data_IF_968647149726
#
_entry.id   IF_968647149726
#
_cell.length_a   1.000
_cell.length_b   1.000
_cell.length_c   1.000
_cell.angle_alpha   90.00
_cell.angle_beta   90.00
_cell.angle_gamma   90.00
#
_symmetry.space_group_name_H-M   'P 1'
#
loop_
_entity.id
_entity.type
_entity.pdbx_description
1 polymer ?
#
# COMPACT_ATOMS: atom_id res chain seq x y z
N UNK A 1 52.34 44.47 45.47
CA UNK A 1 52.33 45.17 44.17
C UNK A 1 52.25 44.57 43.11
N UNK A 2 53.34 44.53 41.92
CA UNK A 2 53.10 43.89 40.90
C UNK A 2 54.20 42.56 40.90
N UNK A 3 55.16 42.75 41.52
CA UNK A 3 56.04 41.50 41.68
C UNK A 3 55.31 40.51 42.62
N UNK A 4 54.44 40.75 43.20
CA UNK A 4 53.91 39.59 43.83
C UNK A 4 52.87 38.64 43.26
N UNK A 5 52.45 39.73 42.25
CA UNK A 5 51.28 38.82 41.35
C UNK A 5 52.13 37.79 40.18
N UNK A 6 53.36 37.98 40.17
CA UNK A 6 54.06 37.45 39.05
C UNK A 6 54.83 36.70 39.69
N UNK A 7 54.52 36.11 40.92
CA UNK A 7 54.88 35.19 42.02
C UNK A 7 53.78 33.99 41.81
N UNK A 8 52.26 34.43 41.63
CA UNK A 8 51.41 33.66 41.01
C UNK A 8 51.43 32.48 39.81
N UNK A 9 50.79 31.46 39.42
CA UNK A 9 51.25 30.72 38.22
C UNK A 9 49.95 31.56 37.36
N UNK A 10 50.67 32.05 36.25
CA UNK A 10 49.73 32.91 35.26
C UNK A 10 48.94 31.44 34.33
N UNK A 11 47.79 32.04 34.14
CA UNK A 11 47.15 31.25 32.64
C UNK A 11 47.78 31.29 31.59
N UNK A 12 48.30 29.86 31.36
CA UNK A 12 49.25 29.90 30.42
C UNK A 12 48.44 30.86 29.18
N UNK A 13 49.31 31.50 28.41
CA UNK A 13 48.67 32.17 27.10
C UNK A 13 48.33 31.11 26.13
N UNK A 14 47.19 31.13 25.51
CA UNK A 14 46.58 30.46 24.41
C UNK A 14 47.62 30.90 23.04
N UNK A 15 48.76 30.14 23.22
CA UNK A 15 49.53 30.15 22.20
C UNK A 15 49.43 29.00 21.60
N UNK A 16 49.85 28.81 20.19
CA UNK A 16 49.69 28.13 19.38
C UNK A 16 50.63 26.77 19.83
N UNK A 17 49.58 25.77 20.01
CA UNK A 17 49.86 24.27 21.15
C UNK A 17 50.24 23.65 19.98
N UNK A 18 52.12 23.62 19.38
CA UNK A 18 52.58 22.33 19.13
C UNK A 18 52.40 21.15 19.42
N UNK A 19 51.41 20.06 18.58
CA UNK A 19 51.63 19.11 18.88
C UNK A 19 52.05 17.77 17.81
N UNK A 20 53.35 17.47 18.58
CA UNK A 20 54.15 16.60 17.49
C UNK A 20 53.26 15.49 17.21
N UNK A 21 52.38 14.74 18.00
CA UNK A 21 51.86 13.40 17.96
C UNK A 21 50.56 14.01 16.95
N UNK A 22 50.14 14.99 16.50
CA UNK A 22 48.77 14.75 15.81
C UNK A 22 48.84 15.70 14.53
N UNK A 23 48.62 14.37 13.88
CA UNK A 23 48.50 14.97 12.08
C UNK A 23 47.38 15.02 11.41
N UNK A 24 47.49 16.72 10.55
CA UNK A 24 45.85 16.96 10.23
C UNK A 24 45.80 16.47 8.61
N UNK A 25 44.60 15.70 8.29
CA UNK A 25 44.61 15.12 6.83
C UNK A 25 43.17 16.08 6.28
N UNK A 26 43.47 16.12 5.11
CA UNK A 26 42.15 16.29 4.32
C UNK A 26 41.35 14.77 4.01
N UNK A 27 40.12 14.88 4.75
CA UNK A 27 39.76 13.87 3.97
C UNK A 27 38.96 13.89 2.45
N UNK A 28 39.29 12.68 1.98
CA UNK A 28 38.73 13.13 0.46
C UNK A 28 37.21 12.89 0.23
N UNK A 29 36.87 13.91 -0.98
CA UNK A 29 35.38 14.31 -1.14
C UNK A 29 34.61 12.54 -0.85
N UNK A 30 35.01 11.59 -1.62
CA UNK A 30 33.95 10.58 -1.44
C UNK A 30 34.14 10.16 0.02
N UNK A 31 34.86 10.26 1.12
CA UNK A 31 35.20 9.60 2.39
C UNK A 31 34.62 10.63 2.93
N UNK A 32 34.23 12.18 2.71
CA UNK A 32 33.54 12.82 3.67
C UNK A 32 32.36 12.74 3.35
N UNK A 33 31.52 12.46 2.82
CA UNK A 33 30.21 11.32 2.33
C UNK A 33 29.86 10.92 3.27
N UNK A 34 30.79 10.00 3.99
CA UNK A 34 30.41 8.99 4.81
C UNK A 34 30.97 8.97 6.08
N UNK A 35 31.49 9.80 6.51
CA UNK A 35 32.11 9.66 7.57
C UNK A 35 31.85 10.89 9.14
N UNK A 36 31.49 11.97 8.05
CA UNK A 36 30.65 13.40 8.70
C UNK A 36 29.81 12.72 9.94
N UNK A 37 30.08 13.36 11.23
CA UNK A 37 29.14 12.69 12.38
C UNK A 37 27.56 13.32 11.92
N UNK A 38 27.58 14.55 11.35
CA UNK A 38 26.05 14.76 10.81
C UNK A 38 25.82 14.62 9.59
N UNK A 39 24.65 14.76 9.66
CA UNK A 39 23.98 14.50 7.85
C UNK A 39 25.18 15.78 6.79
N UNK A 40 25.39 15.62 6.08
CA UNK A 40 26.49 16.35 5.55
C UNK A 40 25.65 17.69 5.12
N UNK A 41 24.62 17.12 4.68
CA UNK A 41 23.59 18.28 4.19
C UNK A 41 22.95 19.26 4.96
N UNK A 42 22.88 19.01 6.26
CA UNK A 42 22.21 19.72 7.55
C UNK A 42 23.53 20.34 7.90
N UNK A 43 24.65 20.11 7.83
CA UNK A 43 25.90 21.09 8.27
C UNK A 43 25.93 22.10 6.93
N UNK A 44 25.77 21.48 6.12
CA UNK A 44 26.06 22.72 4.52
C UNK A 44 25.04 23.59 4.99
N UNK A 45 23.62 23.73 5.17
CA UNK A 45 22.57 24.50 5.71
C UNK A 45 22.93 25.08 6.82
N UNK A 46 23.77 25.08 7.92
CA UNK A 46 24.25 25.60 8.96
C UNK A 46 25.37 26.13 8.60
N UNK A 47 26.62 25.75 7.67
CA UNK A 47 27.73 26.89 7.25
C UNK A 47 27.21 28.16 6.32
N UNK A 48 26.09 28.02 5.74
CA UNK A 48 25.23 28.57 4.62
C UNK A 48 24.60 29.93 5.56
N UNK A 49 24.11 29.38 6.76
CA UNK A 49 23.69 30.37 7.54
C UNK A 49 24.33 31.04 8.11
N UNK A 50 25.97 30.42 8.75
CA UNK A 50 26.68 31.56 9.45
C UNK A 50 27.34 32.60 8.08
N UNK A 51 27.61 31.56 7.09
CA UNK A 51 28.52 32.72 6.12
C UNK A 51 27.35 34.15 5.62
N UNK A 52 25.89 34.13 6.15
CA UNK A 52 24.70 34.64 5.94
C UNK A 52 23.73 34.45 4.75
N UNK A 53 22.56 34.72 4.80
CA UNK A 53 21.31 34.58 4.30
C UNK A 53 21.56 34.89 2.75
N UNK A 54 21.95 33.66 1.87
CA UNK A 54 21.71 33.93 0.11
C UNK A 54 20.24 34.66 -0.36
N UNK A 55 20.35 35.41 -0.90
CA UNK A 55 19.57 36.12 -1.37
C UNK A 55 18.46 34.93 -2.10
N UNK A 56 17.07 35.51 -1.97
CA UNK A 56 16.21 34.29 -2.00
C UNK A 56 16.09 33.95 -3.41
N UNK A 57 16.37 32.57 -4.09
CA UNK A 57 16.41 32.28 -5.37
C UNK A 57 15.28 33.02 -6.51
N UNK A 58 15.64 33.42 -6.86
CA UNK A 58 14.28 33.81 -7.82
C UNK A 58 13.81 32.75 -8.46
N UNK A 59 13.07 31.74 -9.02
CA UNK A 59 12.55 31.01 -8.98
C UNK A 59 13.13 30.47 -10.68
N UNK A 60 13.59 30.01 -10.82
CA UNK A 60 13.62 28.54 -11.69
C UNK A 60 14.71 28.04 -11.98
N UNK A 61 14.60 26.52 -11.23
CA UNK A 61 15.63 25.39 -11.99
C UNK A 61 15.24 25.34 -13.43
N UNK A 62 16.32 25.46 -13.92
CA UNK A 62 16.80 25.70 -15.71
C UNK A 62 15.73 24.59 -16.30
N UNK A 63 14.57 25.32 -16.76
CA UNK A 63 14.11 24.60 -17.51
C UNK A 63 14.88 23.74 -18.74
N UNK A 64 14.63 22.52 -18.71
CA UNK A 64 14.92 21.29 -19.64
C UNK A 64 14.50 22.03 -20.88
N UNK A 65 14.78 22.49 -21.64
CA UNK A 65 14.68 22.97 -23.16
C UNK A 65 15.11 21.57 -23.81
N UNK A 66 13.52 20.85 -23.95
CA UNK A 66 13.88 19.61 -25.07
C UNK A 66 14.31 20.49 -26.27
N UNK A 67 15.28 20.34 -27.15
CA UNK A 67 15.09 20.19 -28.65
C UNK A 67 13.67 20.02 -29.15
N UNK A 68 13.47 20.30 -29.93
CA UNK A 68 12.18 20.47 -30.76
C UNK A 68 12.38 19.03 -31.85
N UNK A 69 13.46 18.56 -31.70
CA UNK A 69 14.10 16.95 -32.22
C UNK A 69 14.29 16.04 -31.89
N UNK A 70 14.07 15.69 -30.21
CA UNK A 70 14.18 14.78 -29.69
C UNK A 70 15.43 13.96 -29.53
N UNK A 71 16.28 14.59 -30.36
CA UNK A 71 17.89 14.04 -30.32
C UNK A 71 18.56 14.38 -28.96
N UNK A 72 19.25 13.89 -27.97
CA UNK A 72 19.71 14.18 -27.40
C UNK A 72 20.95 13.73 -27.56
N UNK A 73 21.96 14.91 -27.59
CA UNK A 73 23.27 14.69 -28.17
C UNK A 73 24.19 13.96 -27.08
N UNK A 74 24.39 13.07 -26.91
CA UNK A 74 25.01 12.37 -26.37
C UNK A 74 26.92 12.73 -27.20
N UNK A 75 26.96 13.64 -26.59
CA UNK A 75 28.20 14.14 -27.08
C UNK A 75 29.54 13.60 -26.19
N UNK A 76 30.03 12.24 -26.03
CA UNK A 76 31.49 12.11 -25.78
C UNK A 76 32.39 13.02 -24.46
N UNK A 77 32.59 12.75 -23.30
CA UNK A 77 33.31 13.05 -22.54
C UNK A 77 33.25 14.88 -22.24
N UNK A 78 32.35 15.83 -22.28
CA UNK A 78 31.99 16.90 -21.99
C UNK A 78 30.96 17.09 -21.16
N UNK A 79 29.99 15.95 -21.26
CA UNK A 79 28.74 15.70 -20.66
C UNK A 79 28.94 15.80 -19.45
N UNK A 80 29.90 15.13 -19.00
CA UNK A 80 30.23 14.65 -17.61
C UNK A 80 30.14 16.10 -16.24
N UNK A 81 31.59 17.13 -16.70
CA UNK A 81 31.53 18.29 -16.74
C UNK A 81 30.39 19.45 -16.38
N UNK A 82 29.57 19.50 -17.20
CA UNK A 82 28.10 19.87 -17.80
C UNK A 82 26.82 18.95 -16.49
N UNK A 83 26.89 18.32 -16.79
CA UNK A 83 26.35 17.54 -15.47
C UNK A 83 26.37 17.89 -14.14
N UNK A 84 27.76 17.25 -13.55
CA UNK A 84 28.35 17.47 -12.61
C UNK A 84 27.92 19.24 -12.05
N UNK A 85 28.30 20.18 -13.13
CA UNK A 85 28.02 21.44 -13.22
C UNK A 85 26.65 21.68 -11.93
N UNK A 86 25.70 20.95 -13.01
CA UNK A 86 23.93 21.11 -13.11
C UNK A 86 23.95 20.99 -11.60
N UNK A 87 24.26 19.71 -11.04
CA UNK A 87 24.35 18.86 -10.09
C UNK A 87 24.66 19.78 -9.36
N UNK A 88 25.69 20.57 -8.64
CA UNK A 88 26.28 21.44 -8.16
C UNK A 88 24.95 22.90 -7.98
N UNK A 89 24.63 23.39 -8.89
CA UNK A 89 24.09 24.21 -9.02
C UNK A 89 22.82 23.84 -8.43
N UNK A 90 22.09 22.44 -8.91
CA UNK A 90 20.91 22.11 -8.09
C UNK A 90 21.30 21.94 -6.20
N UNK A 91 22.07 21.80 -6.13
CA UNK A 91 22.81 21.82 -4.80
C UNK A 91 22.96 23.06 -4.39
N UNK A 92 23.12 24.03 -4.71
CA UNK A 92 23.25 25.09 -4.19
C UNK A 92 21.84 26.00 -4.26
N UNK A 93 21.13 25.89 -5.05
CA UNK A 93 19.50 26.24 -5.26
C UNK A 93 18.91 25.34 -3.89
N UNK A 94 19.07 24.24 -3.51
CA UNK A 94 18.18 23.37 -2.17
C UNK A 94 18.85 23.80 -0.84
N UNK A 95 20.32 24.14 -1.12
CA UNK A 95 21.06 24.60 -0.14
C UNK A 95 20.20 26.03 0.36
N UNK A 96 20.04 27.01 -0.93
CA UNK A 96 20.13 28.61 -0.69
C UNK A 96 18.51 28.28 0.27
N UNK A 97 17.22 27.68 -0.67
CA UNK A 97 16.12 27.31 0.00
C UNK A 97 15.77 26.67 1.28
N UNK A 98 16.59 25.86 1.26
CA UNK A 98 16.74 25.57 2.90
C UNK A 98 17.09 26.32 3.76
N UNK A 99 18.41 27.46 3.58
CA UNK A 99 19.01 27.93 4.73
C UNK A 99 17.47 29.57 4.79
N UNK A 100 17.36 29.92 3.67
CA UNK A 100 16.42 31.11 3.58
C UNK A 100 14.78 30.83 3.72
N UNK A 101 13.98 29.60 4.50
CA UNK A 101 12.84 28.97 4.05
C UNK A 101 11.98 30.30 5.05
N UNK A 102 12.50 30.66 6.30
CA UNK A 102 11.44 32.25 6.58
C UNK A 102 12.29 33.39 7.29
N UNK A 103 11.84 34.38 6.74
CA UNK A 103 12.56 35.73 7.05
C UNK A 103 13.10 36.50 8.59
N UNK A 104 12.07 35.46 9.44
CA UNK A 104 12.74 35.62 11.24
C UNK A 104 13.71 34.59 11.45
N UNK A 105 14.37 34.15 10.66
CA UNK A 105 14.98 32.65 11.13
C UNK A 105 16.66 33.43 10.95
N UNK A 106 17.03 34.36 10.57
CA UNK A 106 18.46 34.63 10.58
C UNK A 106 19.06 34.50 11.56
N UNK A 107 18.63 34.62 12.89
CA UNK A 107 18.91 34.63 14.20
C UNK A 107 18.58 33.69 14.96
N UNK A 108 17.24 32.66 14.45
CA UNK A 108 16.94 31.19 14.87
C UNK A 108 17.51 29.85 14.85
N UNK A 109 18.01 29.32 15.85
CA UNK A 109 18.36 28.07 16.17
C UNK A 109 18.10 27.49 14.43
N UNK A 110 18.94 26.42 14.22
CA UNK A 110 18.53 25.69 12.65
C UNK A 110 17.60 24.61 13.16
N UNK A 111 16.73 24.63 13.01
CA UNK A 111 15.33 23.31 12.82
C UNK A 111 16.02 21.88 11.81
N UNK A 112 16.73 21.22 12.30
CA UNK A 112 17.25 19.94 11.83
C UNK A 112 16.13 19.02 11.05
N UNK A 113 14.46 19.19 11.68
CA UNK A 113 13.38 18.72 10.94
C UNK A 113 13.26 18.92 9.74
N UNK A 114 13.27 20.61 9.79
CA UNK A 114 12.80 21.24 8.64
C UNK A 114 13.80 21.06 7.28
N UNK A 115 15.21 20.70 8.11
CA UNK A 115 15.80 20.44 6.78
C UNK A 115 15.66 19.72 6.38
N UNK A 116 15.64 18.22 6.94
CA UNK A 116 15.55 16.96 6.76
C UNK A 116 14.05 17.13 5.65
N UNK A 117 13.11 17.91 5.89
CA UNK A 117 11.82 18.03 4.80
C UNK A 117 12.57 18.57 3.50
N UNK A 118 13.01 19.64 3.75
CA UNK A 118 13.86 20.21 2.65
C UNK A 118 14.88 19.62 1.89
N UNK A 119 15.38 18.87 2.42
CA UNK A 119 16.25 17.72 1.67
C UNK A 119 15.45 16.58 0.99
N UNK A 120 14.21 16.10 1.42
CA UNK A 120 13.38 14.54 1.11
C UNK A 120 12.66 15.87 -0.34
N UNK A 121 12.05 17.04 -0.19
CA UNK A 121 12.02 18.17 -1.34
C UNK A 121 12.54 18.18 -2.41
N UNK A 122 13.45 18.50 -2.36
CA UNK A 122 14.86 18.44 -2.70
C UNK A 122 15.20 17.63 -3.57
N UNK A 123 15.24 16.05 -2.91
CA UNK A 123 15.38 15.16 -3.45
C UNK A 123 14.33 14.31 -4.50
N UNK A 124 13.05 14.97 -4.02
CA UNK A 124 11.52 14.73 -4.66
C UNK A 124 11.55 15.36 -6.49
N UNK A 125 12.22 16.68 -6.28
CA UNK A 125 12.21 17.58 -7.47
C UNK A 125 13.15 16.96 -8.30
N UNK A 126 14.15 16.51 -7.97
CA UNK A 126 15.50 15.84 -8.62
C UNK A 126 14.88 14.24 -8.90
N UNK A 127 14.35 13.26 -8.39
CA UNK A 127 13.66 12.31 -8.74
C UNK A 127 12.68 12.54 -9.86
N UNK A 128 11.66 13.55 -9.78
CA UNK A 128 11.22 14.11 -10.93
C UNK A 128 12.02 14.44 -12.33
N UNK A 129 12.44 14.96 -12.17
CA UNK A 129 13.47 15.23 -12.85
C UNK A 129 14.07 14.23 -13.78
N UNK A 130 14.41 13.28 -13.22
CA UNK A 130 15.67 11.84 -13.83
C UNK A 130 14.38 10.81 -14.02
N UNK A 131 13.42 10.71 -13.48
CA UNK A 131 12.23 9.41 -13.76
C UNK A 131 10.82 9.87 -14.31
N UNK A 132 10.22 11.12 -14.28
CA UNK A 132 9.10 11.63 -14.65
C UNK A 132 8.07 11.32 -13.74
N UNK A 133 8.47 10.51 -12.68
CA UNK A 133 7.42 10.38 -11.60
C UNK A 133 7.18 11.18 -10.77
N UNK A 134 5.93 11.18 -10.12
CA UNK A 134 5.81 12.52 -9.54
C UNK A 134 5.67 11.51 -7.71
N UNK A 135 6.07 12.17 -6.54
CA UNK A 135 6.29 11.24 -5.53
C UNK A 135 4.65 11.97 -4.91
N UNK A 136 3.56 10.99 -4.43
CA UNK A 136 2.14 11.22 -3.97
C UNK A 136 2.89 12.20 -2.54
N UNK A 137 1.24 12.53 -2.08
CA UNK A 137 1.52 14.03 -1.19
C UNK A 137 0.98 12.48 -0.12
N UNK A 138 0.62 11.70 -0.18
CA UNK A 138 0.33 10.60 0.94
C UNK A 138 1.78 9.86 1.55
N UNK A 139 3.00 9.32 0.42
CA UNK A 139 4.05 8.36 0.48
C UNK A 139 4.75 9.59 1.14
N UNK A 140 4.77 11.19 0.96
CA UNK A 140 5.35 12.33 2.13
C UNK A 140 5.15 12.16 3.31
N UNK A 141 3.87 11.63 3.98
CA UNK A 141 3.21 11.66 5.18
C UNK A 141 3.82 10.38 5.95
N UNK A 142 3.84 8.62 4.74
CA UNK A 142 4.22 7.93 5.08
C UNK A 142 5.70 7.70 5.22
N UNK A 143 6.64 8.69 4.79
CA UNK A 143 7.92 8.53 4.69
C UNK A 143 8.41 9.45 6.20
N UNK A 144 7.45 10.31 6.52
CA UNK A 144 7.42 10.80 7.97
C UNK A 144 7.27 10.62 8.86
N UNK A 145 6.08 9.57 8.88
CA UNK A 145 5.78 8.69 10.28
C UNK A 145 6.52 7.53 10.03
N UNK A 146 7.39 7.09 9.12
CA UNK A 146 8.70 5.74 8.69
C UNK A 146 9.71 6.20 9.75
N UNK A 147 10.22 7.52 9.08
CA UNK A 147 11.31 7.73 9.66
C UNK A 147 11.39 8.41 11.07
N UNK A 148 10.42 8.81 11.29
CA UNK A 148 10.14 9.40 12.89
C UNK A 148 10.07 8.18 13.49
N UNK A 149 9.14 6.91 13.43
CA UNK A 149 9.13 6.03 14.70
C UNK A 149 10.21 5.10 14.04
N UNK A 150 11.22 5.10 13.09
CA UNK A 150 12.54 4.23 13.31
C UNK A 150 13.53 4.93 14.15
N UNK A 151 13.88 6.56 14.22
CA UNK A 151 14.56 7.29 14.44
C UNK A 151 13.87 7.07 16.44
N UNK A 152 13.07 6.77 16.72
CA UNK A 152 11.80 6.51 18.18
C UNK A 152 12.56 5.01 18.60
N UNK A 153 12.66 3.96 17.12
CA UNK A 153 13.09 2.91 18.16
C UNK A 153 14.56 2.84 18.48
N UNK A 154 14.96 3.29 17.86
CA UNK A 154 16.49 3.48 17.68
C UNK A 154 17.05 4.27 19.25
N UNK A 155 16.37 4.87 19.82
CA UNK A 155 16.69 5.93 20.92
C UNK A 155 17.16 7.12 20.42
N UNK A 156 16.93 7.59 19.30
CA UNK A 156 17.57 8.91 18.51
C UNK A 156 15.97 9.72 18.44
N UNK A 157 16.75 11.31 18.76
CA UNK A 157 15.42 11.97 19.00
C UNK A 157 14.99 12.90 17.27
N UNK A 158 16.09 12.47 16.60
CA UNK A 158 16.06 12.82 14.96
C UNK A 158 16.39 11.28 13.85
N UNK A 159 15.78 11.43 12.72
CA UNK A 159 16.60 10.46 11.68
C UNK A 159 17.49 10.76 11.77
N UNK A 160 18.76 9.58 11.72
CA UNK A 160 19.64 9.93 10.82
C UNK A 160 19.75 9.56 8.87
N UNK A 161 20.90 9.75 8.21
CA UNK A 161 20.55 9.70 6.74
C UNK A 161 20.71 8.36 6.66
N UNK A 162 20.92 7.17 7.17
CA UNK A 162 20.74 6.02 6.80
C UNK A 162 19.11 5.78 6.83
N UNK A 163 18.13 6.56 7.85
CA UNK A 163 17.04 5.92 8.04
C UNK A 163 16.35 6.97 6.63
N UNK A 164 16.61 8.25 6.85
CA UNK A 164 15.70 8.80 5.79
C UNK A 164 15.85 8.25 4.03
N UNK A 165 17.16 7.34 3.62
CA UNK A 165 17.37 6.73 2.88
C UNK A 165 16.49 5.74 2.70
N UNK A 166 16.70 4.35 4.09
CA UNK A 166 15.92 3.55 3.50
C UNK A 166 14.48 3.56 3.57
N UNK A 167 13.87 4.55 4.60
CA UNK A 167 12.58 5.77 4.47
C UNK A 167 12.32 5.91 3.02
N UNK A 168 13.29 6.73 1.82
CA UNK A 168 12.99 7.39 0.74
C UNK A 168 12.05 5.79 -0.25
N UNK A 169 13.83 4.95 0.04
CA UNK A 169 12.95 3.81 -0.72
C UNK A 169 11.92 2.89 -0.24
N UNK A 170 11.33 2.95 0.81
CA UNK A 170 10.03 2.11 1.19
C UNK A 170 9.13 2.96 0.51
N UNK A 171 9.05 4.10 0.41
CA UNK A 171 7.73 5.12 -0.28
C UNK A 171 7.89 5.20 -1.88
N UNK A 172 9.10 4.75 -2.38
CA UNK A 172 8.71 4.92 -3.87
C UNK A 172 9.85 3.51 -4.54
N UNK A 173 11.36 4.05 -4.54
CA UNK A 173 12.44 2.91 -5.09
C UNK A 173 13.87 3.21 -4.97
N UNK A 174 14.34 2.46 -5.19
CA UNK A 174 15.78 2.70 -5.25
C UNK A 174 16.25 3.89 -5.89
N UNK A 175 15.80 4.69 -6.87
CA UNK A 175 16.26 5.66 -7.48
C UNK A 175 16.15 7.20 -6.58
N UNK A 176 14.79 7.31 -5.51
CA UNK A 176 14.59 7.89 -4.77
C UNK A 176 15.39 7.95 -4.02
N UNK A 177 15.56 6.88 -3.18
CA UNK A 177 16.54 6.50 -2.38
C UNK A 177 17.97 7.04 -2.35
N UNK A 178 18.37 6.85 -3.89
CA UNK A 178 19.67 7.48 -4.76
C UNK A 178 19.71 9.27 -4.09
N UNK A 179 18.76 9.50 -4.60
CA UNK A 179 18.38 11.17 -5.06
C UNK A 179 18.56 11.89 -3.50
N UNK A 180 18.04 11.42 -2.38
CA UNK A 180 18.48 11.29 -1.15
C UNK A 180 19.97 11.13 -0.39
N UNK A 181 20.12 9.77 -0.65
CA UNK A 181 21.91 9.81 -0.61
C UNK A 181 22.35 10.77 -1.08
N UNK A 182 22.79 11.06 -2.63
CA UNK A 182 23.26 12.05 -2.92
C UNK A 182 23.38 13.14 -2.24
N UNK A 183 22.38 13.73 -2.57
CA UNK A 183 21.97 14.92 -1.74
C UNK A 183 22.44 15.32 -0.63
N UNK A 184 21.98 14.21 0.20
CA UNK A 184 22.18 13.96 1.60
C UNK A 184 23.96 14.15 2.76
N UNK A 185 24.37 13.51 1.37
CA UNK A 185 25.47 13.35 1.77
C UNK A 185 26.36 14.12 1.12
N UNK A 186 26.00 15.18 0.49
CA UNK A 186 27.08 16.30 -0.33
C UNK A 186 27.83 17.04 0.85
N UNK A 187 28.90 17.45 0.75
CA UNK A 187 29.73 18.65 1.15
C UNK A 187 30.35 19.69 0.71
N UNK A 188 29.53 20.69 -0.05
CA UNK A 188 30.13 21.58 -0.86
C UNK A 188 31.77 22.03 -0.80
N UNK A 189 32.29 21.96 0.20
CA UNK A 189 33.33 23.05 0.72
C UNK A 189 34.40 22.04 0.68
N UNK A 190 34.54 20.17 0.31
CA UNK A 190 35.18 19.34 0.69
C UNK A 190 36.28 19.25 -0.66
N UNK A 191 36.99 19.61 -1.01
CA UNK A 191 38.00 19.38 -2.36
C UNK A 191 38.98 18.32 -2.29
N UNK A 192 39.37 17.81 -3.22
CA UNK A 192 40.35 16.45 -3.13
C UNK A 192 41.41 17.42 -3.32
N UNK A 193 41.48 18.30 -3.56
CA UNK A 193 42.95 19.34 -4.14
C UNK A 193 43.18 20.66 -2.69
N UNK A 194 43.83 20.22 -2.00
CA UNK A 194 44.02 20.83 -1.00
C UNK A 194 45.71 21.31 -0.40
N UNK A 195 45.66 21.39 0.55
CA UNK A 195 47.29 22.20 0.74
C UNK A 195 47.55 21.12 2.31
N UNK A 196 47.07 20.37 2.91
CA UNK A 196 46.76 19.11 3.64
C UNK A 196 46.77 17.62 2.47
N UNK A 197 47.43 16.65 3.34
CA UNK A 197 47.51 15.67 2.35
C UNK A 197 46.35 14.97 2.33
N UNK A 198 45.70 14.46 1.66
CA UNK A 198 44.50 13.94 1.13
C UNK A 198 44.72 12.25 1.77
N UNK A 199 43.29 12.25 2.38
CA UNK A 199 43.14 10.64 2.50
C UNK A 199 42.20 9.80 2.82
N UNK A 200 42.15 8.42 2.14
CA UNK A 200 40.20 7.75 1.74
C UNK A 200 40.65 7.29 2.79
N UNK A 201 39.22 7.50 3.52
CA UNK A 201 38.78 6.44 4.69
C UNK A 201 37.48 5.61 4.81
N UNK A 202 37.51 4.95 5.32
CA UNK A 202 36.16 4.43 5.22
C UNK A 202 35.50 4.15 6.76
N UNK A 203 34.28 4.10 6.69
CA UNK A 203 33.37 4.32 7.80
C UNK A 203 33.78 3.16 8.79
N UNK A 204 34.69 2.28 8.09
CA UNK A 204 34.63 1.17 9.45
C UNK A 204 35.95 1.55 9.92
N UNK A 205 36.72 2.51 9.77
CA UNK A 205 38.15 2.65 9.97
C UNK A 205 38.25 3.94 11.39
N UNK A 206 36.73 4.63 11.10
CA UNK A 206 36.49 5.70 12.12
C UNK A 206 35.33 5.52 12.81
N UNK A 207 34.54 4.56 12.71
CA UNK A 207 32.55 4.51 13.40
C UNK A 207 32.67 2.82 14.04
N UNK A 208 32.70 2.62 15.05
CA UNK A 208 32.04 1.04 15.42
C UNK A 208 30.55 0.87 14.66
N UNK A 209 30.90 0.55 14.26
CA UNK A 209 29.72 -0.49 13.62
C UNK A 209 28.75 0.67 12.44
N UNK A 210 29.33 0.52 11.05
CA UNK A 210 28.78 0.93 9.82
C UNK A 210 27.51 0.32 9.85
N UNK A 211 26.89 0.99 9.36
CA UNK A 211 25.65 0.47 8.34
C UNK A 211 25.81 0.29 6.93
N UNK A 212 25.47 -0.60 6.29
CA UNK A 212 25.75 -0.84 4.69
C UNK A 212 24.41 -1.24 4.27
N UNK A 213 24.00 -0.09 2.89
CA UNK A 213 22.88 -0.38 1.87
C UNK A 213 23.38 -0.43 0.50
N UNK A 214 22.83 -1.15 0.24
CA UNK A 214 22.98 -1.17 -1.64
C UNK A 214 21.85 -0.55 -2.61
N UNK A 215 22.36 0.17 -3.13
CA UNK A 215 21.22 0.79 -4.20
C UNK A 215 21.30 0.54 -5.56
N UNK A 216 20.36 -0.28 -5.96
CA UNK A 216 20.07 -0.23 -7.80
C UNK A 216 19.20 0.48 -8.61
N UNK A 217 19.65 2.29 -8.89
CA UNK A 217 18.68 2.65 -9.20
C UNK A 217 18.48 2.14 -10.75
N UNK A 218 16.99 2.43 -11.23
CA UNK A 218 16.94 1.79 -12.52
C UNK A 218 16.73 2.43 -13.48
N UNK A 219 18.35 2.32 -14.47
CA UNK A 219 18.29 2.90 -15.45
C UNK A 219 16.81 2.90 -16.81
N UNK A 220 16.59 4.35 -17.03
CA UNK A 220 15.44 3.83 -17.95
C UNK A 220 15.90 3.93 -19.03
N UNK A 221 15.38 2.83 -19.72
CA UNK A 221 15.94 1.83 -21.32
C UNK A 221 15.41 3.06 -22.30
N UNK A 222 16.18 3.92 -22.93
CA UNK A 222 15.23 4.52 -23.87
C UNK A 222 14.80 3.54 -25.20
N UNK A 223 15.18 2.34 -25.10
CA UNK A 223 14.70 1.56 -25.79
C UNK A 223 13.72 0.56 -25.11
N UNK A 224 12.31 1.11 -25.00
CA UNK A 224 11.36 0.38 -24.40
C UNK A 224 10.80 -0.10 -25.66
N UNK A 225 10.69 -1.57 -25.53
CA UNK A 225 10.22 -2.49 -26.58
C UNK A 225 8.82 -2.57 -26.60
N UNK A 226 7.91 -1.59 -27.04
CA UNK A 226 6.20 -1.58 -27.03
C UNK A 226 6.26 -3.68 -27.28
N UNK A 227 5.82 -4.26 -26.03
CA UNK A 227 5.80 -5.20 -26.36
C UNK A 227 4.04 -5.51 -26.84
N UNK A 228 3.69 -5.89 -27.98
CA UNK A 228 2.57 -5.86 -28.66
C UNK A 228 1.21 -6.99 -27.43
N UNK A 229 0.85 -6.25 -26.73
CA UNK A 229 0.16 -6.47 -26.02
C UNK A 229 -1.22 -7.04 -27.44
N UNK A 230 -1.29 -8.34 -27.73
CA UNK A 230 -2.21 -8.99 -28.33
C UNK A 230 -3.69 -8.67 -27.56
N UNK A 231 -3.90 -7.44 -27.95
CA UNK A 231 -5.24 -6.82 -27.09
C UNK A 231 -6.38 -8.18 -27.77
N UNK A 232 -6.88 -9.02 -27.87
CA UNK A 232 -7.81 -9.66 -28.56
C UNK A 232 -8.77 -9.07 -28.81
N UNK A 233 -9.13 -8.65 -30.06
CA UNK A 233 -9.98 -8.02 -30.99
C UNK A 233 -11.48 -8.39 -30.57
N UNK A 234 -12.53 -7.54 -29.77
CA UNK A 234 -13.59 -7.91 -29.30
C UNK A 234 -14.86 -8.51 -30.21
N UNK A 235 -15.07 -9.61 -30.31
CA UNK A 235 -16.03 -10.36 -31.12
C UNK A 235 -17.02 -9.42 -31.83
N UNK A 236 -17.61 -9.24 -32.81
CA UNK A 236 -19.11 -7.90 -32.96
C UNK A 236 -19.79 -9.01 -33.46
N UNK A 237 -20.94 -9.00 -33.38
CA UNK A 237 -22.16 -9.11 -34.05
C UNK A 237 -22.30 -9.01 -35.93
N UNK A 238 -22.27 -10.11 -36.72
CA UNK A 238 -22.07 -9.81 -37.79
C UNK A 238 -23.35 -9.15 -38.33
N UNK A 239 -24.72 -9.24 -37.48
CA UNK A 239 -26.30 -8.44 -37.54
C UNK A 239 -26.66 -8.29 -36.57
N UNK A 240 -27.01 -6.94 -36.47
CA UNK A 240 -28.31 -6.57 -34.85
C UNK A 240 -28.86 -7.32 -34.43
N UNK A 241 -28.46 -7.58 -33.55
CA UNK A 241 -29.48 -8.51 -32.54
C UNK A 241 -29.44 -10.11 -33.02
N UNK A 242 -28.83 -10.47 -34.03
CA UNK A 242 -28.22 -12.30 -33.97
C UNK A 242 -27.95 -13.11 -32.63
N UNK A 243 -27.28 -12.64 -31.54
CA UNK A 243 -26.69 -13.29 -30.56
C UNK A 243 -28.23 -13.14 -29.39
N UNK A 244 -28.40 -12.30 -29.38
CA UNK A 244 -30.12 -12.06 -29.09
C UNK A 244 -30.79 -13.28 -29.06
N UNK A 245 -31.39 -13.32 -30.65
CA UNK A 245 -32.21 -14.29 -30.83
C UNK A 245 -31.28 -15.94 -30.60
N UNK A 246 -30.15 -15.85 -31.00
CA UNK A 246 -29.55 -17.48 -30.55
C UNK A 246 -30.07 -17.60 -28.89
N UNK A 247 -29.93 -16.23 -27.88
CA UNK A 247 -29.96 -16.59 -26.87
C UNK A 247 -31.37 -17.36 -26.04
N UNK A 248 -32.17 -16.45 -26.91
CA UNK A 248 -33.87 -16.74 -26.88
C UNK A 248 -34.56 -17.88 -27.27
N UNK A 249 -33.35 -18.82 -28.49
CA UNK A 249 -33.83 -20.29 -28.79
C UNK A 249 -33.40 -21.42 -28.19
N UNK A 250 -32.79 -20.79 -27.44
CA UNK A 250 -32.03 -22.35 -25.98
C UNK A 250 -32.92 -23.11 -25.54
N UNK A 251 -32.26 -24.16 -25.67
CA UNK A 251 -33.30 -25.29 -24.59
C UNK A 251 -33.09 -25.38 -23.03
N UNK A 252 -31.82 -24.61 -22.33
CA UNK A 252 -31.67 -24.45 -21.10
C UNK A 252 -30.89 -23.41 -20.91
N UNK A 253 -30.52 -23.00 -19.69
CA UNK A 253 -29.02 -22.11 -19.19
C UNK A 253 -28.66 -22.90 -17.85
N UNK A 254 -27.16 -22.65 -18.63
CA UNK A 254 -25.88 -23.39 -17.25
C UNK A 254 -24.92 -21.90 -17.33
N UNK A 255 -24.29 -21.96 -15.77
CA UNK A 255 -23.01 -21.48 -15.82
C UNK A 255 -22.07 -21.52 -16.72
N UNK A 256 -21.12 -20.50 -16.15
CA UNK A 256 -20.02 -20.74 -16.59
C UNK A 256 -18.54 -21.39 -15.69
N UNK A 257 -18.42 -22.12 -15.96
CA UNK A 257 -17.39 -22.92 -14.52
C UNK A 257 -16.29 -22.09 -14.24
N UNK A 258 -15.07 -21.70 -14.94
CA UNK A 258 -14.09 -20.67 -14.25
C UNK A 258 -14.65 -19.45 -13.10
N UNK A 259 -15.72 -19.38 -13.50
CA UNK A 259 -16.61 -18.35 -12.57
C UNK A 259 -17.28 -18.52 -11.54
N UNK A 260 -17.60 -19.96 -11.29
CA UNK A 260 -18.15 -21.18 -10.35
C UNK A 260 -17.03 -21.01 -9.40
N UNK A 261 -15.60 -21.67 -10.17
CA UNK A 261 -14.53 -21.58 -9.21
C UNK A 261 -14.17 -20.36 -7.94
N UNK A 262 -14.64 -19.16 -8.70
CA UNK A 262 -14.29 -17.76 -8.03
C UNK A 262 -15.15 -17.40 -7.18
N UNK A 263 -16.60 -17.80 -7.34
CA UNK A 263 -17.33 -17.87 -6.26
C UNK A 263 -17.44 -19.19 -5.43
N UNK A 264 -17.09 -19.89 -5.40
CA UNK A 264 -16.34 -21.03 -4.73
C UNK A 264 -15.60 -20.43 -3.80
N UNK A 265 -14.17 -20.02 -4.44
CA UNK A 265 -12.95 -19.86 -3.59
C UNK A 265 -13.32 -18.40 -2.41
N UNK A 266 -14.42 -17.50 -2.82
CA UNK A 266 -14.81 -16.60 -1.92
C UNK A 266 -15.79 -16.72 -1.15
N UNK A 267 -16.88 -17.89 -1.45
CA UNK A 267 -17.24 -18.51 -0.58
C UNK A 267 -16.85 -19.27 0.82
N UNK A 268 -15.17 -20.07 1.18
CA UNK A 268 -14.64 -20.51 1.39
C UNK A 268 -13.58 -19.38 2.39
N UNK A 269 -13.39 -18.03 1.93
CA UNK A 269 -13.07 -17.89 1.75
C UNK A 269 -13.74 -16.49 3.26
N UNK A 270 -14.94 -16.43 2.66
CA UNK A 270 -15.72 -15.75 3.60
C UNK A 270 -15.93 -16.84 4.81
N UNK A 271 -16.24 -17.97 4.75
CA UNK A 271 -16.18 -18.80 5.73
C UNK A 271 -15.26 -18.87 7.25
N UNK A 272 -13.71 -18.65 5.96
CA UNK A 272 -12.94 -18.60 7.17
C UNK A 272 -12.25 -17.25 7.43
N UNK A 273 -13.17 -15.86 7.05
CA UNK A 273 -13.12 -14.89 7.52
C UNK A 273 -13.96 -14.86 8.91
N UNK A 274 -15.25 -15.37 8.65
CA UNK A 274 -16.21 -15.46 10.02
C UNK A 274 -15.47 -16.23 10.72
N UNK A 275 -15.20 -17.49 11.15
CA UNK A 275 -14.53 -18.22 11.49
C UNK A 275 -13.42 -17.40 12.74
N UNK A 276 -12.62 -16.86 11.74
CA UNK A 276 -11.49 -15.54 12.50
C UNK A 276 -12.23 -14.85 13.22
N UNK A 277 -13.56 -13.84 12.89
CA UNK A 277 -14.13 -12.97 13.27
C UNK A 277 -14.73 -13.51 14.82
N UNK A 278 -15.18 -14.61 14.92
CA UNK A 278 -15.70 -15.12 15.99
C UNK A 278 -14.57 -15.88 17.06
N UNK A 279 -13.70 -16.16 16.65
CA UNK A 279 -12.47 -16.33 17.33
C UNK A 279 -12.01 -15.15 18.39
N UNK A 280 -12.13 -13.90 17.47
CA UNK A 280 -11.52 -12.67 18.16
C UNK A 280 -12.48 -12.23 19.03
N UNK A 281 -14.17 -12.71 18.68
CA UNK A 281 -15.31 -12.07 20.06
C UNK A 281 -15.25 -13.18 21.29
N UNK A 282 -14.63 -14.10 20.99
CA UNK A 282 -14.29 -14.96 22.27
C UNK A 282 -12.85 -15.50 22.51
N UNK A 283 -11.97 -14.50 22.04
CA UNK A 283 -10.07 -14.30 22.70
C UNK A 283 -10.47 -14.17 24.15
N UNK A 284 -9.59 -14.73 24.84
CA UNK A 284 -9.55 -14.54 26.55
C UNK A 284 -7.96 -14.03 26.40
N UNK A 285 -7.84 -12.61 27.33
CA UNK A 285 -6.27 -12.05 27.19
C UNK A 285 -6.40 -12.70 29.26
N UNK A 286 -4.84 -13.12 29.13
CA UNK A 286 -3.89 -13.59 30.30
C UNK A 286 -2.87 -13.04 30.38
N UNK A 287 -2.22 -12.97 31.37
CA UNK A 287 -1.06 -12.23 31.55
C UNK A 287 0.21 -12.49 31.00
N UNK A 288 1.13 -12.15 30.09
CA UNK A 288 2.18 -13.37 29.95
C UNK A 288 3.30 -14.01 30.64
N UNK A 289 3.21 -15.75 30.40
CA UNK A 289 3.90 -15.87 30.87
C UNK A 289 5.05 -16.47 30.48
N UNK A 290 4.73 -17.99 29.38
CA UNK A 290 5.99 -18.48 28.84
C UNK A 290 5.30 -19.07 27.51
N UNK A 291 4.22 -18.36 26.82
CA UNK A 291 4.09 -18.71 25.62
C UNK A 291 3.25 -16.96 24.98
N UNK A 292 3.86 -16.74 24.20
CA UNK A 292 2.71 -15.29 23.27
C UNK A 292 1.65 -16.10 22.81
N UNK A 293 0.90 -17.35 23.01
CA UNK A 293 -0.24 -17.49 22.89
C UNK A 293 -0.58 -17.49 21.10
N UNK A 294 -1.80 -16.61 20.99
CA UNK A 294 -2.50 -16.07 19.32
C UNK A 294 -1.81 -14.71 19.62
N UNK A 295 -0.94 -14.17 20.60
CA UNK A 295 -0.44 -12.73 20.08
C UNK A 295 -0.83 -11.60 21.23
N UNK A 296 0.07 -10.90 21.15
CA UNK A 296 0.21 -9.78 22.15
C UNK A 296 -1.24 -8.83 22.01
N UNK A 297 -2.09 -8.97 23.10
CA UNK A 297 -3.00 -7.48 23.59
C UNK A 297 -2.43 -6.31 23.67
N UNK A 298 -2.24 -5.64 22.87
CA UNK A 298 -1.42 -4.19 23.10
C UNK A 298 -2.27 -3.82 23.36
N UNK A 299 -3.56 -3.55 23.71
CA UNK A 299 -4.53 -2.28 24.08
C UNK A 299 -4.57 -3.27 25.45
N UNK A 300 -4.52 -4.20 25.88
CA UNK A 300 -4.97 -4.41 27.80
C UNK A 300 -3.46 -4.57 28.22
N UNK A 301 -2.12 -4.35 27.36
CA UNK A 301 -0.79 -4.04 27.60
C UNK A 301 -0.75 -3.09 27.95
N UNK A 302 -1.20 -1.74 27.06
CA UNK A 302 -1.15 -0.61 27.76
C UNK A 302 -1.63 0.00 28.56
N UNK A 303 -3.18 -0.71 28.58
CA UNK A 303 -3.73 -0.61 29.76
C UNK A 303 -3.53 -0.29 31.14
N UNK A 304 -2.56 -1.74 31.20
CA UNK A 304 -1.94 -2.67 32.36
C UNK A 304 -0.31 -2.03 32.25
N UNK A 305 0.07 -0.90 31.69
CA UNK A 305 1.57 -1.10 31.54
C UNK A 305 2.40 -0.95 33.28
N UNK A 306 1.39 -0.18 33.80
CA UNK A 306 2.31 0.13 35.45
C UNK A 306 2.45 -1.17 36.33
N UNK A 307 1.82 -2.44 35.27
CA UNK A 307 2.19 -3.40 36.55
C UNK A 307 3.70 -4.31 35.71
N UNK A 308 4.27 -3.51 34.52
CA UNK A 308 5.22 -4.28 33.90
C UNK A 308 4.90 -5.56 33.13
N UNK A 309 4.23 -6.02 32.84
CA UNK A 309 3.55 -7.37 32.61
C UNK A 309 3.02 -7.10 31.13
N UNK A 310 3.56 -7.80 29.92
CA UNK A 310 2.59 -7.79 29.09
C UNK A 310 1.62 -8.64 29.00
N UNK A 311 0.11 -8.64 27.77
CA UNK A 311 -0.64 -9.62 28.32
C UNK A 311 -1.26 -9.76 26.30
N UNK A 312 -1.43 -11.16 26.06
CA UNK A 312 -1.40 -11.86 25.31
C UNK A 312 -3.07 -13.06 25.29
N UNK A 313 -3.09 -12.73 24.14
CA UNK A 313 -4.60 -13.20 23.95
C UNK A 313 -4.40 -14.40 23.10
N UNK A 314 -5.83 -15.32 23.90
CA UNK A 314 -5.60 -16.59 23.20
C UNK A 314 -7.15 -16.70 22.74
N UNK A 315 -7.54 -17.07 21.25
CA UNK A 315 -8.33 -17.14 20.12
C UNK A 315 -8.91 -18.94 20.45
N UNK A 316 -10.01 -18.50 21.26
CA UNK A 316 -10.83 -20.11 21.10
C UNK A 316 -11.00 -20.54 20.15
N UNK A 317 -10.90 -22.06 20.21
CA UNK A 317 -11.66 -22.66 18.32
C UNK A 317 -13.08 -22.31 18.57
N UNK A 318 -13.51 -22.02 17.32
CA UNK A 318 -15.42 -21.45 17.48
C UNK A 318 -15.83 -22.56 17.77
N UNK A 319 -16.67 -23.33 18.04
CA UNK A 319 -17.70 -24.09 18.05
C UNK A 319 -18.30 -24.19 17.18
N UNK A 320 -18.16 -25.18 16.24
CA UNK A 320 -19.20 -25.21 14.81
C UNK A 320 -18.43 -24.39 13.79
N UNK A 321 -18.90 -25.41 12.64
CA UNK A 321 -18.31 -24.90 11.45
C UNK A 321 -19.39 -24.49 10.79
N UNK A 322 -19.11 -22.75 9.26
CA UNK A 322 -19.85 -22.19 8.38
C UNK A 322 -20.57 -23.07 7.86
N UNK A 323 -21.87 -22.98 7.57
CA UNK A 323 -23.16 -24.09 6.40
C UNK A 323 -23.45 -22.95 5.11
N UNK A 324 -24.36 -21.89 5.21
CA UNK A 324 -24.96 -21.10 4.21
C UNK A 324 -23.79 -19.69 4.13
N UNK A 325 -23.61 -19.27 3.47
CA UNK A 325 -23.14 -17.82 3.03
C UNK A 325 -24.24 -17.02 2.37
N UNK A 326 -24.14 -15.66 2.64
CA UNK A 326 -25.22 -14.99 2.35
C UNK A 326 -24.53 -13.63 1.45
N UNK A 327 -24.40 -13.25 0.13
CA UNK A 327 -24.12 -11.82 -0.02
C UNK A 327 -24.77 -10.98 -1.05
N UNK A 328 -25.04 -9.80 -0.57
CA UNK A 328 -25.97 -8.75 -0.93
C UNK A 328 -25.29 -7.72 -1.49
N UNK A 329 -25.25 -7.51 -2.63
CA UNK A 329 -24.19 -6.22 -2.98
C UNK A 329 -25.51 -5.40 -3.16
N UNK A 330 -26.98 -5.56 -3.73
CA UNK A 330 -27.67 -4.24 -3.95
C UNK A 330 -29.29 -5.01 -3.42
N UNK A 331 -29.90 -4.65 -2.14
CA UNK A 331 -30.93 -5.21 -1.53
C UNK A 331 -32.27 -4.84 -2.88
N UNK A 332 -31.63 -3.76 -3.78
CA UNK A 332 -33.38 -3.46 -4.60
C UNK A 332 -34.43 -2.99 -3.79
N UNK A 333 -34.22 -2.15 -3.43
CA UNK A 333 -35.60 -1.67 -2.42
C UNK A 333 -36.72 -1.48 -2.85
N UNK A 334 -36.82 -1.36 -4.06
CA UNK A 334 -37.70 -0.66 -5.35
C UNK A 334 -38.18 -2.03 -6.52
N UNK A 335 -37.53 -3.38 -6.04
CA UNK A 335 -37.77 -4.42 -6.64
C UNK A 335 -37.81 -4.45 -8.01
N UNK A 336 -37.14 -3.55 -8.75
CA UNK A 336 -37.07 -3.16 -10.37
C UNK A 336 -35.79 -3.47 -10.69
N UNK A 337 -34.85 -3.78 -10.40
CA UNK A 337 -33.81 -3.54 -10.78
C UNK A 337 -33.04 -5.11 -11.28
N UNK A 338 -33.66 -6.21 -10.16
CA UNK A 338 -32.96 -7.35 -10.61
C UNK A 338 -34.22 -8.36 -10.81
N UNK A 339 -34.90 -8.31 -11.85
CA UNK A 339 -36.15 -9.37 -12.10
C UNK A 339 -35.79 -10.51 -11.66
N UNK A 340 -34.48 -11.08 -12.35
CA UNK A 340 -34.88 -12.53 -12.57
C UNK A 340 -33.78 -13.20 -11.37
N UNK A 341 -35.14 -13.92 -10.75
CA UNK A 341 -34.40 -15.17 -9.54
C UNK A 341 -34.44 -16.29 -9.60
N UNK A 342 -33.53 -17.08 -9.46
CA UNK A 342 -33.37 -18.57 -9.63
C UNK A 342 -32.72 -18.84 -8.78
N UNK A 343 -33.26 -20.75 -8.50
CA UNK A 343 -32.39 -21.61 -7.73
C UNK A 343 -31.57 -22.44 -8.52
N UNK A 344 -30.38 -22.44 -8.54
CA UNK A 344 -29.15 -23.40 -9.01
C UNK A 344 -28.82 -24.68 -8.22
N UNK A 345 -28.62 -25.49 -8.92
CA UNK A 345 -28.15 -26.79 -8.04
C UNK A 345 -27.05 -27.36 -8.53
N UNK A 346 -25.55 -27.42 -7.67
CA UNK A 346 -24.44 -27.73 -8.02
C UNK A 346 -24.73 -29.12 -8.65
N UNK A 347 -23.18 -29.18 -10.25
CA UNK A 347 -23.40 -30.23 -11.18
C UNK A 347 -22.87 -31.07 -10.43
N UNK A 348 -21.29 -30.67 -9.58
CA UNK A 348 -20.52 -31.01 -9.08
C UNK A 348 -20.31 -31.77 -7.69
N UNK A 349 -20.21 -32.52 -6.91
CA UNK A 349 -20.37 -32.90 -5.85
C UNK A 349 -19.24 -31.51 -4.76
N UNK A 350 -18.49 -30.75 -5.50
CA UNK A 350 -17.93 -29.91 -4.49
C UNK A 350 -18.52 -28.31 -4.87
N UNK A 351 -19.56 -28.64 -5.72
CA UNK A 351 -20.02 -27.17 -5.76
C UNK A 351 -21.22 -27.38 -4.53
N UNK A 352 -21.34 -25.71 -4.14
CA UNK A 352 -23.04 -25.40 -3.53
C UNK A 352 -23.85 -25.25 -3.80
N UNK A 353 -24.97 -25.45 -3.60
CA UNK A 353 -26.85 -25.09 -4.10
C UNK A 353 -26.39 -23.66 -4.16
N UNK A 354 -26.69 -22.87 -5.09
CA UNK A 354 -26.55 -21.62 -5.42
C UNK A 354 -28.51 -20.62 -5.51
N UNK A 355 -29.14 -20.07 -4.58
CA UNK A 355 -30.19 -19.00 -5.45
C UNK A 355 -29.87 -17.65 -5.22
N UNK A 356 -30.19 -16.75 -5.76
CA UNK A 356 -29.68 -15.32 -6.42
C UNK A 356 -30.94 -14.72 -7.20
N UNK A 357 -30.29 -13.55 -6.87
CA UNK A 357 -31.56 -12.58 -7.73
C UNK A 357 -30.68 -11.50 -8.66
N UNK A 358 -30.50 -11.39 -9.69
CA UNK A 358 -29.89 -10.37 -10.96
C UNK A 358 -30.49 -9.95 -12.30
N UNK A 359 -29.37 -9.44 -12.71
CA UNK A 359 -30.19 -8.37 -13.51
C UNK A 359 -31.11 -9.30 -14.99
N UNK A 360 -31.95 -9.14 -15.06
CA UNK A 360 -32.34 -9.84 -16.66
C UNK A 360 -31.34 -10.22 -18.06
N UNK A 361 -31.20 -11.89 -18.00
CA UNK A 361 -29.92 -12.22 -19.00
C UNK A 361 -30.61 -11.93 -20.67
N UNK A 362 -31.77 -11.33 -20.93
CA UNK A 362 -31.61 -10.82 -22.16
C UNK A 362 -31.55 -9.46 -22.73
N UNK A 363 -31.02 -8.91 -21.03
CA UNK A 363 -30.64 -7.29 -21.40
C UNK A 363 -29.18 -7.06 -21.74
N UNK A 364 -28.00 -7.99 -21.84
CA UNK A 364 -26.75 -7.71 -22.11
C UNK A 364 -25.93 -9.16 -22.78
N UNK A 365 -26.58 -8.96 -23.95
CA UNK A 365 -25.26 -10.23 -24.78
C UNK A 365 -23.95 -9.39 -24.94
N UNK A 366 -23.33 -10.61 -25.02
CA UNK A 366 -21.53 -10.27 -24.99
C UNK A 366 -21.31 -11.29 -25.80
N UNK A 367 -22.14 -12.27 -26.25
CA UNK A 367 -21.58 -13.53 -27.57
C UNK A 367 -22.19 -14.17 -27.53
N UNK A 368 -22.39 -14.85 -28.57
CA UNK A 368 -23.27 -16.24 -29.60
C UNK A 368 -23.65 -16.69 -28.41
N UNK A 369 -25.24 -16.71 -27.65
CA UNK A 369 -25.76 -17.48 -26.67
C UNK A 369 -24.78 -17.09 -25.22
N UNK A 370 -24.21 -16.22 -25.14
CA UNK A 370 -23.94 -15.87 -24.00
C UNK A 370 -23.95 -14.27 -23.33
N UNK A 371 -24.63 -14.48 -21.92
CA UNK A 371 -25.15 -13.48 -21.49
C UNK A 371 -24.68 -12.76 -20.07
N UNK A 372 -24.33 -11.41 -20.21
CA UNK A 372 -23.52 -10.73 -19.17
C UNK A 372 -24.53 -10.44 -18.18
N UNK A 373 -24.63 -10.77 -16.82
CA UNK A 373 -25.68 -10.37 -15.84
C UNK A 373 -24.85 -9.43 -14.68
N UNK A 374 -25.81 -9.65 -13.64
CA UNK A 374 -25.17 -8.67 -12.60
C UNK A 374 -26.01 -9.23 -11.46
N UNK A 375 -24.94 -9.65 -10.20
CA UNK A 375 -25.99 -9.93 -9.28
C UNK A 375 -26.44 -9.07 -8.34
N UNK A 376 -27.34 -8.71 -7.72
CA UNK A 376 -27.58 -8.28 -6.68
C UNK A 376 -27.83 -8.63 -5.28
N UNK A 377 -27.90 -9.98 -5.26
CA UNK A 377 -27.11 -10.99 -3.95
C UNK A 377 -27.57 -12.27 -4.75
N UNK A 378 -26.71 -13.08 -3.74
CA UNK A 378 -26.74 -14.66 -3.51
C UNK A 378 -26.54 -15.46 -2.40
N UNK A 379 -27.20 -16.66 -2.14
CA UNK A 379 -26.79 -17.63 -1.17
C UNK A 379 -25.98 -18.63 -1.87
N UNK A 380 -24.81 -19.30 -0.71
CA UNK A 380 -24.33 -20.76 -1.39
C UNK A 380 -24.73 -21.38 -0.02
N UNK A 381 -25.35 -22.35 -0.21
CA UNK A 381 -25.20 -23.39 1.01
C UNK A 381 -24.91 -25.38 -0.13
N UNK A 382 -23.70 -25.54 1.11
CA UNK A 382 -23.46 -27.09 1.08
C UNK A 382 -24.11 -28.14 1.85
N UNK A 383 -24.21 -29.36 1.55
CA UNK A 383 -24.17 -30.20 0.26
C UNK A 383 -25.03 -29.62 -1.08
N UNK A 384 -24.78 -29.52 -2.04
CA UNK A 384 -25.46 -29.71 -3.37
C UNK A 384 -26.64 -30.85 -3.11
N UNK A 385 -27.61 -30.30 -4.09
CA UNK A 385 -28.77 -31.05 -4.65
C UNK A 385 -30.00 -30.95 -3.59
N UNK A 386 -30.01 -30.47 -2.16
CA UNK A 386 -30.80 -30.06 -1.29
C UNK A 386 -31.78 -28.84 -1.48
N UNK A 387 -31.60 -27.74 -2.19
CA UNK A 387 -31.58 -26.69 -2.18
C UNK A 387 -33.47 -26.42 -3.37
N UNK A 388 -34.44 -26.59 -2.70
CA UNK A 388 -35.48 -26.28 -3.42
C UNK A 388 -35.80 -24.71 -4.08
N UNK A 389 -36.91 -24.77 -4.92
CA UNK A 389 -36.89 -23.63 -5.30
C UNK A 389 -37.44 -22.26 -4.45
N UNK A 390 -36.30 -21.66 -3.53
CA UNK A 390 -36.44 -20.49 -2.42
C UNK A 390 -37.23 -19.50 -3.28
N UNK A 391 -37.55 -19.13 -4.62
CA UNK A 391 -38.41 -18.31 -5.03
C UNK A 391 -39.93 -18.02 -4.64
N UNK A 392 -40.35 -19.39 -4.73
CA UNK A 392 -41.66 -19.96 -4.71
C UNK A 392 -42.57 -20.55 -3.42
N UNK A 393 -41.39 -21.25 -2.59
CA UNK A 393 -41.29 -21.18 -1.35
C UNK A 393 -42.29 -20.98 -0.10
N UNK A 394 -43.55 -21.13 -0.36
CA UNK A 394 -44.69 -20.75 0.64
C UNK A 394 -44.08 -20.37 2.20
N UNK A 395 -43.13 -20.96 2.81
CA UNK A 395 -42.83 -20.71 4.02
C UNK A 395 -42.12 -19.10 4.03
N UNK A 396 -41.23 -18.95 2.74
CA UNK A 396 -41.10 -17.57 2.61
C UNK A 396 -41.49 -16.35 2.56
N UNK A 397 -43.02 -16.63 1.33
CA UNK A 397 -43.70 -15.62 1.29
C UNK A 397 -44.24 -14.50 1.92
N UNK A 398 -43.94 -14.48 3.31
CA UNK A 398 -44.63 -13.58 4.38
C UNK A 398 -43.17 -12.17 4.32
N UNK A 399 -41.97 -12.47 3.89
CA UNK A 399 -40.70 -11.93 3.68
C UNK A 399 -41.06 -11.14 2.33
N UNK A 400 -40.79 -9.65 2.42
CA UNK A 400 -40.79 -8.38 1.22
C UNK A 400 -39.81 -8.44 0.20
N UNK A 401 -38.44 -8.45 0.87
CA UNK A 401 -37.31 -8.58 -0.21
C UNK A 401 -36.36 -9.77 -0.18
N UNK A 402 -36.15 -9.44 -1.66
CA UNK A 402 -35.25 -10.34 -2.17
C UNK A 402 -33.63 -11.26 -0.95
N UNK A 403 -33.24 -10.01 -0.61
CA UNK A 403 -32.25 -10.47 0.23
C UNK A 403 -32.66 -10.94 1.42
N UNK A 404 -33.74 -11.40 2.10
CA UNK A 404 -34.57 -11.23 3.35
C UNK A 404 -34.76 -13.08 2.64
N UNK A 405 -35.06 -13.29 1.51
CA UNK A 405 -35.77 -14.30 1.55
C UNK A 405 -34.32 -15.12 1.42
N UNK A 406 -32.73 -14.63 0.89
CA UNK A 406 -32.01 -15.62 0.43
C UNK A 406 -31.09 -15.54 2.01
N UNK A 407 -31.57 -14.90 2.87
CA UNK A 407 -31.75 -14.84 4.60
C UNK A 407 -32.17 -16.32 4.85
N UNK A 408 -33.52 -16.13 5.12
CA UNK A 408 -33.99 -17.21 5.13
C UNK A 408 -33.72 -18.70 4.93
N UNK A 409 -34.03 -18.71 3.57
CA UNK A 409 -33.19 -20.11 2.95
C UNK A 409 -31.79 -20.33 3.40
N UNK A 410 -31.09 -19.28 3.38
CA UNK A 410 -29.74 -19.46 4.48
C UNK A 410 -29.48 -20.26 5.74
N UNK A 411 -30.88 -19.64 6.69
CA UNK A 411 -30.93 -20.59 8.40
C UNK A 411 -31.37 -21.84 8.05
N UNK A 412 -32.30 -22.15 6.91
CA UNK A 412 -32.83 -23.58 7.20
C UNK A 412 -32.33 -24.58 6.20
N UNK A 413 -31.01 -24.68 5.18
CA UNK A 413 -30.38 -25.00 4.37
C UNK A 413 -28.95 -25.13 5.00
N UNK A 414 -28.73 -24.26 5.89
CA UNK A 414 -27.78 -24.26 6.52
C UNK A 414 -27.00 -26.01 7.60
N UNK A 415 -26.34 -26.29 6.91
CA UNK A 415 -25.92 -27.67 8.30
C UNK A 415 -25.57 -27.49 9.58
N UNK A 416 -24.69 -26.13 9.65
CA UNK A 416 -23.67 -25.33 10.72
C UNK A 416 -24.46 -24.60 11.21
N UNK A 417 -24.19 -23.88 12.61
CA UNK A 417 -24.69 -23.17 13.11
C UNK A 417 -24.38 -21.74 12.85
N UNK A 418 -23.74 -21.64 12.22
CA UNK A 418 -23.19 -20.41 11.86
C UNK A 418 -23.56 -19.91 10.26
N UNK A 419 -24.25 -19.14 9.78
CA UNK A 419 -24.91 -18.40 8.87
C UNK A 419 -23.49 -17.36 8.58
N UNK A 420 -23.31 -16.82 7.32
CA UNK A 420 -22.42 -15.65 6.80
C UNK A 420 -23.09 -14.97 6.08
N UNK A 421 -23.51 -13.70 6.76
CA UNK A 421 -24.19 -12.50 5.51
C UNK A 421 -23.53 -11.16 5.54
N UNK A 422 -23.00 -11.03 4.68
CA UNK A 422 -22.39 -10.28 4.00
C UNK A 422 -22.92 -8.82 2.89
N UNK A 423 -22.98 -7.67 3.67
CA UNK A 423 -23.74 -6.59 2.90
C UNK A 423 -23.98 -5.34 3.30
N UNK A 424 -23.72 -4.87 2.63
CA UNK A 424 -23.58 -3.29 3.01
C UNK A 424 -24.83 -2.84 4.49
N UNK A 425 -25.69 -3.47 4.85
CA UNK A 425 -26.70 -2.94 5.96
C UNK A 425 -26.66 -4.15 6.57
N UNK A 426 -26.38 -4.42 8.37
CA UNK A 426 -27.29 -5.28 9.34
C UNK A 426 -28.83 -6.09 9.04
N UNK A 427 -28.25 -7.32 8.96
CA UNK A 427 -30.26 -7.77 8.98
C UNK A 427 -30.66 -7.03 10.15
N UNK A 428 -31.77 -7.21 9.54
CA UNK A 428 -33.22 -7.05 10.76
C UNK A 428 -33.15 -7.40 11.91
N UNK A 429 -33.19 -7.39 13.28
CA UNK A 429 -33.20 -7.92 14.10
C UNK A 429 -34.26 -9.15 14.10
N UNK A 430 -34.96 -8.97 13.52
CA UNK A 430 -35.71 -10.30 13.61
C UNK A 430 -35.20 -11.17 13.21
N UNK A 431 -34.56 -11.12 12.30
CA UNK A 431 -33.45 -12.39 11.62
C UNK A 431 -32.21 -13.18 12.93
N UNK A 432 -32.19 -12.22 13.64
CA UNK A 432 -31.57 -13.12 14.73
C UNK A 432 -32.55 -13.59 15.26
N UNK A 433 -33.59 -13.26 15.73
CA UNK A 433 -34.53 -13.83 16.78
C UNK A 433 -34.98 -15.56 16.09
N UNK A 434 -35.11 -15.12 14.96
CA UNK A 434 -35.30 -16.34 14.35
C UNK A 434 -34.43 -17.63 14.19
N UNK A 435 -33.26 -16.93 13.47
CA UNK A 435 -31.93 -18.05 13.75
C UNK A 435 -31.75 -18.74 14.89
N UNK A 436 -32.13 -17.81 16.03
CA UNK A 436 -32.03 -18.48 17.55
C UNK A 436 -32.91 -19.35 17.63
N UNK A 437 -34.01 -19.53 17.41
CA UNK A 437 -35.48 -20.50 17.38
C UNK A 437 -35.38 -21.83 16.23
N UNK A 438 -33.91 -21.26 15.28
CA UNK A 438 -33.85 -22.91 14.13
C UNK A 438 -32.55 -22.97 14.57
N UNK A 439 -31.96 -22.37 16.01
CA UNK A 439 -30.36 -22.88 16.62
C UNK A 439 -29.23 -22.77 16.07
N UNK A 440 -29.48 -21.36 15.22
CA UNK A 440 -28.23 -20.50 14.35
C UNK A 440 -27.80 -19.63 14.78
N UNK A 441 -26.80 -19.45 13.87
CA UNK A 441 -26.28 -17.81 14.82
C UNK A 441 -26.08 -16.85 13.24
N UNK A 442 -26.36 -15.78 13.28
CA UNK A 442 -25.86 -14.82 11.72
C UNK A 442 -24.71 -14.30 12.52
N UNK A 443 -23.84 -14.48 11.65
CA UNK A 443 -22.76 -13.55 11.19
C UNK A 443 -22.56 -12.68 10.09
N UNK A 444 -22.43 -11.65 10.89
CA UNK A 444 -22.55 -9.93 10.17
C UNK A 444 -20.62 -9.50 9.69
N UNK A 445 -20.82 -9.72 7.62
CA UNK A 445 -19.50 -9.10 7.89
C UNK A 445 -19.95 -7.66 6.79
N UNK A 446 -19.79 -6.63 7.22
CA UNK A 446 -19.71 -5.65 6.47
C UNK A 446 -19.26 -5.34 5.07
N UNK A 447 -20.17 -5.20 3.62
CA UNK A 447 -19.41 -5.48 2.28
C UNK A 447 -18.26 -4.29 2.25
N UNK A 448 -18.02 -3.46 3.02
CA UNK A 448 -17.06 -2.10 2.54
C UNK A 448 -15.82 -3.05 3.48
N UNK A 449 -15.80 -4.05 4.56
CA UNK A 449 -14.22 -5.23 4.30
C UNK A 449 -13.42 -5.40 3.23
N UNK A 450 -14.03 -5.60 1.76
CA UNK A 450 -13.76 -6.07 0.92
C UNK A 450 -13.25 -5.14 -0.16
N UNK A 451 -12.10 -5.49 -0.81
CA UNK A 451 -11.50 -5.15 -2.10
C UNK A 451 -12.68 -4.62 -3.22
N UNK A 452 -13.00 -3.31 -2.95
CA UNK A 452 -13.75 -2.74 -4.51
C UNK A 452 -13.38 -3.80 -5.75
N UNK A 453 -12.41 -4.30 -6.00
CA UNK A 453 -11.80 -4.77 -7.24
C UNK A 453 -12.57 -6.82 -7.25
N UNK A 454 -12.23 -6.91 -6.24
CA UNK A 454 -12.77 -8.32 -5.88
C UNK A 454 -14.18 -8.14 -6.01
N UNK A 455 -15.42 -7.40 -5.32
CA UNK A 455 -16.48 -7.13 -5.58
C UNK A 455 -17.17 -6.90 -6.67
N UNK A 456 -16.15 -6.27 -7.58
CA UNK A 456 -16.26 -5.85 -8.80
C UNK A 456 -16.65 -7.34 -9.84
N UNK A 457 -15.26 -7.79 -9.49
CA UNK A 457 -15.14 -9.18 -10.23
C UNK A 457 -16.58 -10.10 -9.70
N UNK A 458 -16.44 -10.20 -8.87
CA UNK A 458 -17.66 -11.11 -8.04
C UNK A 458 -18.92 -10.46 -8.66
N UNK A 459 -19.46 -9.82 -8.59
CA UNK A 459 -20.72 -8.96 -8.79
C UNK A 459 -21.50 -9.33 -10.49
N UNK A 460 -20.56 -9.53 -11.09
CA UNK A 460 -20.27 -10.27 -12.32
C UNK A 460 -20.46 -11.32 -13.19
N UNK A 461 -21.69 -12.21 -13.62
CA UNK A 461 -21.38 -13.58 -14.02
C UNK A 461 -21.80 -13.77 -15.47
N UNK A 462 -21.64 -14.76 -16.12
CA UNK A 462 -22.14 -14.88 -17.60
C UNK A 462 -23.02 -16.23 -17.36
N UNK A 463 -24.17 -16.23 -18.12
CA UNK A 463 -25.18 -17.35 -18.44
C UNK A 463 -25.09 -17.89 -19.55
N UNK A 464 -24.75 -19.31 -20.26
CA UNK A 464 -25.01 -19.90 -21.14
C UNK A 464 -25.82 -20.01 -21.84
N UNK A 465 -26.20 -19.94 -22.66
CA UNK A 465 -27.75 -20.69 -23.50
C UNK A 465 -27.25 -22.13 -23.79
N UNK A 466 -26.60 -22.76 -23.35
CA UNK A 466 -26.40 -24.51 -23.20
C UNK A 466 -25.11 -24.71 -22.70
N UNK A 467 -24.41 -25.99 -22.25
CA UNK A 467 -23.18 -26.23 -22.24
C UNK A 467 -22.45 -26.20 -23.44
N UNK A 468 -23.13 -26.57 -24.89
CA UNK A 468 -22.31 -26.13 -25.62
C UNK A 468 -21.14 -25.07 -26.15
N UNK A 469 -22.08 -24.01 -24.98
CA UNK A 469 -21.46 -22.73 -25.06
C UNK A 469 -20.25 -22.50 -24.54
N UNK A 470 -20.04 -23.52 -23.73
CA UNK A 470 -18.82 -23.52 -22.39
C UNK A 470 -17.48 -23.02 -23.48
N UNK A 471 -17.16 -23.97 -24.29
CA UNK A 471 -16.36 -24.74 -25.37
C UNK A 471 -15.88 -22.76 -26.03
N UNK A 472 -17.09 -22.08 -26.31
CA UNK A 472 -16.85 -20.82 -27.00
C UNK A 472 -16.21 -19.22 -26.08
N UNK A 473 -16.93 -19.98 -24.85
CA UNK A 473 -17.57 -18.31 -24.02
C UNK A 473 -15.94 -17.66 -23.89
N UNK A 474 -15.17 -18.60 -23.87
CA UNK A 474 -13.31 -17.84 -23.43
C UNK A 474 -13.16 -17.21 -24.52
N UNK A 475 -13.85 -16.73 -25.62
CA UNK A 475 -13.60 -16.00 -26.23
C UNK A 475 -14.20 -15.00 -26.43
N UNK A 476 -15.00 -14.39 -25.62
CA UNK A 476 -16.33 -13.78 -25.39
C UNK A 476 -16.39 -13.41 -23.90
N UNK A 477 -15.75 -13.99 -22.74
CA UNK A 477 -15.44 -13.25 -21.39
C UNK A 477 -14.06 -13.00 -21.19
N UNK A 478 -14.28 -11.38 -20.56
CA UNK A 478 -12.70 -10.96 -20.27
C UNK A 478 -12.87 -10.37 -18.87
#
# INVERSE_FOLDING_TARGET
GVVEALATPQPQQFGRVSRDLVQIFNPHPDSARQIMATIPFVAAVYERRRQGLPDRPTETAPRVREHPSGLRLVSSGIGTETSQRREREALQVALARSAGAHPSDAFAPLDRLRVQQALMQAASEAYQRHTGEHLAPASLSTWRTFTRNYALLEGRLLPDLYQLIVGARGVADDNLAHEVWDLGSEWPWQDENADLPTVRMSPDEIWLGSRRFALRPRVERSKRRLHPVRLKERHHERRPGEWRREFHHSTGICSYPPEDVVIEDFGEHLKSKAKHLLAEEDARVEPFTTSIRDGVDVRETVRNWFEGKLYVKELRRVRGEVGSVVVVFDEDEVDERYPWKMTWHGEHTQESDMAFYATDAGRQIVGPGIARCEYGGFLMSYPPGRMADVWTDPDYLHVRRKSEVLLLAALDYSEHRHVVYVAAKPPRSVFRTWAGRLGRQVVYLPLGSFSPVTLKKLRVFHVLSGHDKRAVAKDYIW
#
